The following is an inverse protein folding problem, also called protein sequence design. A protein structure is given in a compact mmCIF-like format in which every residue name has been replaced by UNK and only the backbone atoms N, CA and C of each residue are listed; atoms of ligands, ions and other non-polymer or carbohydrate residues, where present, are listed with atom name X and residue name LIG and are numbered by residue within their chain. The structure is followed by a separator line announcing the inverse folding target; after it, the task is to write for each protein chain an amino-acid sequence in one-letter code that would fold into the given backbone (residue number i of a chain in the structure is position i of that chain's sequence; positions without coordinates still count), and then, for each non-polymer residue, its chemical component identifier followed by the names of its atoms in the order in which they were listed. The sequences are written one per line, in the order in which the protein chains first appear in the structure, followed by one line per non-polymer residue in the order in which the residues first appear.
data_IF_614241710121
#
_entry.id   IF_614241710121
#
_cell.length_a   1.000
_cell.length_b   1.000
_cell.length_c   1.000
_cell.angle_alpha   90.00
_cell.angle_beta   90.00
_cell.angle_gamma   90.00
#
_symmetry.space_group_name_H-M   'P 1'
#
loop_
_entity.id
_entity.type
_entity.pdbx_description
1 polymer ?
#
# COMPACT_ATOMS: atom_id res chain seq x y z
N UNK A 1 4.12 -24.94 -27.75
CA UNK A 1 5.48 -25.43 -26.95
C UNK A 1 5.51 -24.85 -25.07
N UNK A 2 5.20 -26.17 -24.60
CA UNK A 2 4.81 -25.42 -23.03
C UNK A 2 6.57 -25.30 -22.39
N UNK A 3 6.70 -24.42 -22.09
CA UNK A 3 8.04 -24.20 -21.20
C UNK A 3 7.65 -24.69 -20.13
N UNK A 4 8.71 -25.37 -19.49
CA UNK A 4 8.61 -26.97 -18.23
C UNK A 4 8.87 -25.92 -16.88
N UNK A 5 8.97 -24.69 -16.86
CA UNK A 5 9.29 -24.15 -15.32
C UNK A 5 8.15 -22.53 -15.22
N UNK A 6 7.28 -22.86 -16.44
CA UNK A 6 6.25 -21.53 -16.16
C UNK A 6 4.79 -22.53 -15.85
N UNK A 7 4.45 -21.71 -14.80
CA UNK A 7 2.89 -22.20 -14.45
C UNK A 7 1.91 -21.59 -15.55
N UNK A 8 1.06 -22.43 -15.57
CA UNK A 8 -0.68 -21.81 -16.38
C UNK A 8 -0.84 -20.30 -15.99
N UNK A 9 -0.71 -20.11 -14.84
CA UNK A 9 -1.33 -18.31 -14.34
C UNK A 9 0.22 -17.73 -14.23
N UNK A 10 0.86 -17.78 -15.47
CA UNK A 10 2.00 -16.71 -15.76
C UNK A 10 1.52 -16.81 -17.29
N UNK A 11 1.05 -17.59 -18.05
CA UNK A 11 0.34 -17.40 -19.00
C UNK A 11 -0.67 -16.74 -19.58
N UNK A 12 -1.02 -16.00 -20.76
CA UNK A 12 -2.27 -15.82 -21.32
C UNK A 12 -3.55 -16.30 -20.91
N UNK A 13 -4.54 -16.49 -20.04
CA UNK A 13 -5.61 -16.65 -19.81
C UNK A 13 -6.17 -17.40 -21.28
N UNK A 14 -6.81 -18.45 -21.00
CA UNK A 14 -7.72 -18.75 -22.66
C UNK A 14 -8.99 -17.69 -21.87
N UNK A 15 -9.77 -17.42 -23.48
CA UNK A 15 -10.71 -16.97 -23.13
C UNK A 15 -12.21 -16.96 -22.29
N UNK A 16 -12.37 -18.53 -22.16
CA UNK A 16 -13.37 -18.67 -21.43
C UNK A 16 -12.37 -18.58 -19.54
N UNK A 17 -11.51 -18.61 -19.24
CA UNK A 17 -10.55 -18.32 -17.85
C UNK A 17 -10.90 -16.94 -17.82
N UNK A 18 -11.03 -15.69 -18.35
CA UNK A 18 -10.51 -14.18 -18.25
C UNK A 18 -11.40 -14.06 -17.01
N UNK A 19 -12.68 -14.61 -16.42
CA UNK A 19 -13.28 -14.43 -14.91
C UNK A 19 -12.83 -15.19 -14.31
N UNK A 20 -12.06 -16.08 -14.14
CA UNK A 20 -12.29 -17.14 -13.03
C UNK A 20 -10.83 -16.70 -12.45
N UNK A 21 -10.91 -16.81 -11.00
CA UNK A 21 -9.48 -15.98 -9.96
C UNK A 21 -8.41 -16.90 -10.53
N UNK A 22 -6.80 -16.09 -10.48
CA UNK A 22 -5.78 -16.27 -10.31
C UNK A 22 -5.85 -17.78 -9.92
N UNK A 23 -4.80 -18.79 -10.18
CA UNK A 23 -4.67 -19.96 -9.21
C UNK A 23 -3.88 -19.81 -7.66
N UNK A 24 -3.45 -18.39 -7.55
CA UNK A 24 -2.32 -17.68 -6.43
C UNK A 24 -3.81 -17.01 -5.10
N UNK A 25 -4.63 -16.68 -6.24
CA UNK A 25 -5.79 -16.67 -4.53
C UNK A 25 -7.05 -17.68 -4.91
N UNK A 26 -7.01 -18.72 -5.45
CA UNK A 26 -8.09 -20.33 -4.81
C UNK A 26 -8.09 -20.65 -4.00
N UNK A 27 -6.85 -20.62 -3.04
CA UNK A 27 -6.79 -21.49 -1.64
C UNK A 27 -6.62 -19.84 -0.66
N UNK A 28 -6.51 -19.16 -1.07
CA UNK A 28 -6.50 -18.09 0.02
C UNK A 28 -7.87 -18.15 0.79
N UNK A 29 -7.45 -18.05 2.42
CA UNK A 29 -8.40 -18.20 3.53
C UNK A 29 -8.47 -16.78 3.90
N UNK A 30 -10.28 -16.73 4.33
CA UNK A 30 -9.70 -15.53 5.11
C UNK A 30 -11.12 -15.69 6.46
N UNK A 31 -10.92 -14.93 7.60
CA UNK A 31 -11.51 -15.19 8.78
C UNK A 31 -12.51 -14.09 8.54
N UNK A 32 -14.06 -14.59 8.80
CA UNK A 32 -15.44 -14.05 8.92
C UNK A 32 -15.70 -13.50 9.85
N UNK A 33 -15.67 -12.50 10.23
CA UNK A 33 -16.35 -12.01 11.80
C UNK A 33 -17.28 -12.28 12.15
N UNK A 34 -18.62 -11.82 11.06
CA UNK A 34 -20.16 -12.35 11.23
C UNK A 34 -20.18 -13.74 11.90
N UNK A 35 -19.58 -14.99 10.43
CA UNK A 35 -19.82 -16.29 10.94
C UNK A 35 -19.00 -17.31 11.48
N UNK A 36 -18.09 -16.36 12.24
CA UNK A 36 -16.84 -16.91 13.11
C UNK A 36 -15.78 -18.23 12.42
N UNK A 37 -16.02 -18.31 11.10
CA UNK A 37 -15.63 -18.93 10.45
C UNK A 37 -14.22 -18.83 9.48
N UNK A 38 -13.09 -19.73 9.05
CA UNK A 38 -12.78 -19.64 8.58
C UNK A 38 -13.21 -20.24 6.91
N UNK A 39 -13.29 -19.21 5.96
CA UNK A 39 -13.71 -19.64 4.48
C UNK A 39 -12.91 -19.11 3.42
N UNK A 40 -13.15 -19.30 1.96
CA UNK A 40 -12.43 -19.15 1.31
C UNK A 40 -12.64 -17.65 1.14
N UNK A 41 -11.51 -16.95 0.58
CA UNK A 41 -11.47 -15.63 -0.15
C UNK A 41 -11.94 -15.24 -1.32
N UNK A 42 -13.24 -14.37 -1.10
CA UNK A 42 -14.27 -13.74 -2.54
C UNK A 42 -13.44 -12.85 -3.20
N UNK A 43 -13.85 -12.32 -4.41
CA UNK A 43 -13.65 -11.03 -5.10
C UNK A 43 -14.16 -10.12 -4.35
N UNK A 44 -15.41 -10.35 -3.39
CA UNK A 44 -16.56 -9.15 -2.91
C UNK A 44 -15.74 -8.73 -1.44
N UNK A 45 -14.76 -9.75 -0.78
CA UNK A 45 -13.51 -9.26 0.33
C UNK A 45 -12.90 -8.62 -0.45
N UNK A 46 -12.36 -9.25 -1.56
CA UNK A 46 -11.06 -8.64 -2.27
C UNK A 46 -11.82 -7.13 -2.60
N UNK A 47 -12.21 -6.80 -2.92
CA UNK A 47 -13.18 -5.46 -3.53
C UNK A 47 -12.65 -4.74 -2.38
N UNK A 48 -13.97 -4.99 -1.24
CA UNK A 48 -13.80 -4.08 0.08
C UNK A 48 -12.52 -3.78 0.55
N UNK A 49 -11.09 -4.74 0.08
CA UNK A 49 -10.01 -4.09 0.69
C UNK A 49 -9.64 -3.22 -0.41
N UNK A 50 -10.00 -3.24 -1.35
CA UNK A 50 -9.51 -2.27 -2.53
C UNK A 50 -10.49 -1.08 -2.61
N UNK A 51 -12.02 -1.06 -2.39
CA UNK A 51 -12.49 0.28 -1.64
C UNK A 51 -12.37 1.19 -0.70
N UNK A 52 -11.87 -0.25 0.79
CA UNK A 52 -10.97 1.09 1.96
C UNK A 52 -10.09 2.03 1.32
N UNK A 53 -9.42 1.64 0.06
CA UNK A 53 -7.98 2.74 -0.29
C UNK A 53 -8.56 4.28 -1.07
N UNK A 54 -9.47 4.40 -0.18
CA UNK A 54 -9.81 5.72 -0.87
C UNK A 54 -9.28 7.00 -0.38
N UNK A 55 -8.86 7.89 -1.69
CA UNK A 55 -8.55 9.77 -1.55
C UNK A 55 -9.69 10.24 -1.45
N UNK A 56 -9.33 10.83 -0.38
CA UNK A 56 -10.96 12.39 0.21
C UNK A 56 -10.60 13.51 -0.72
N UNK A 57 -12.16 13.99 -1.16
CA UNK A 57 -12.35 15.20 -1.94
C UNK A 57 -11.30 16.13 -2.44
N UNK A 58 -10.46 16.25 -1.24
CA UNK A 58 -9.64 17.39 -1.31
C UNK A 58 -8.26 17.22 -1.92
N UNK A 59 -8.13 16.06 -2.83
CA UNK A 59 -7.19 15.75 -3.92
C UNK A 59 -7.54 15.89 -5.31
N UNK A 60 -6.34 16.53 -5.71
CA UNK A 60 -6.79 17.27 -7.59
C UNK A 60 -7.14 16.03 -8.04
N UNK A 61 -8.29 16.20 -9.34
CA UNK A 61 -8.88 15.75 -10.21
C UNK A 61 -7.83 14.51 -10.78
N UNK A 62 -6.93 15.14 -11.14
CA UNK A 62 -5.34 14.10 -12.14
C UNK A 62 -4.45 13.34 -10.97
N UNK A 63 -4.42 13.89 -9.88
CA UNK A 63 -3.98 12.20 -9.20
C UNK A 63 -4.89 11.37 -8.66
N UNK A 64 -6.18 12.13 -8.49
CA UNK A 64 -7.85 11.03 -8.23
C UNK A 64 -7.60 10.03 -9.69
N UNK A 65 -7.59 10.69 -10.61
CA UNK A 65 -7.58 9.69 -11.91
C UNK A 65 -6.37 8.50 -12.20
N UNK A 66 -5.37 9.11 -11.57
CA UNK A 66 -3.94 8.20 -11.49
C UNK A 66 -4.08 7.03 -10.84
N UNK A 67 -4.86 7.73 -9.23
CA UNK A 67 -4.74 6.80 -8.61
C UNK A 67 -5.84 5.67 -8.20
N UNK A 68 -7.12 6.32 -8.89
CA UNK A 68 -8.30 5.20 -9.54
C UNK A 68 -7.59 3.98 -10.11
N UNK A 69 -6.62 4.26 -11.36
CA UNK A 69 -6.13 3.28 -12.28
C UNK A 69 -5.46 2.55 -11.18
N UNK A 70 -4.57 2.87 -10.14
CA UNK A 70 -4.09 2.00 -9.23
C UNK A 70 -4.94 0.89 -8.61
N UNK A 71 -6.03 1.71 -8.33
CA UNK A 71 -7.30 0.66 -7.56
C UNK A 71 -7.66 -0.04 -9.00
N UNK A 72 -7.81 0.21 -9.76
CA UNK A 72 -8.55 -0.58 -10.95
C UNK A 72 -7.30 -2.19 -10.99
N UNK A 73 -6.19 -1.08 -11.27
CA UNK A 73 -5.17 -2.60 -11.52
C UNK A 73 -4.97 -3.47 -10.71
N UNK A 74 -5.48 -3.03 -9.00
CA UNK A 74 -5.08 -3.79 -8.10
C UNK A 74 -6.31 -5.22 -8.27
N UNK A 75 -7.66 -4.02 -8.35
CA UNK A 75 -8.79 -5.09 -7.60
C UNK A 75 -8.57 -6.17 -9.21
N UNK A 76 -8.21 -5.86 -10.22
CA UNK A 76 -8.04 -6.81 -11.64
C UNK A 76 -7.04 -8.13 -10.93
N UNK A 77 -6.16 -7.76 -9.96
CA UNK A 77 -4.81 -8.78 -9.96
C UNK A 77 -5.63 -10.15 -9.54
N UNK A 78 -6.81 -9.84 -8.69
CA UNK A 78 -7.90 -11.29 -9.12
C UNK A 78 -7.95 -11.83 -9.76
N UNK A 79 -7.98 -11.81 -10.62
CA UNK A 79 -7.98 -12.93 -12.23
C UNK A 79 -6.81 -12.49 -12.71
N UNK A 80 -5.78 -11.97 -12.72
CA UNK A 80 -4.39 -11.75 -13.26
C UNK A 80 -3.14 -11.35 -12.06
N UNK A 81 -2.82 -12.58 -11.22
CA UNK A 81 -1.84 -11.88 -9.91
C UNK A 81 -1.12 -11.16 -10.51
N UNK A 82 -0.35 -11.20 -11.26
CA UNK A 82 1.14 -10.87 -11.88
C UNK A 82 0.72 -9.36 -12.65
N UNK A 83 -0.46 -8.80 -12.31
CA UNK A 83 -0.74 -7.42 -12.29
C UNK A 83 -0.34 -6.41 -11.51
N UNK A 84 -0.15 -7.04 -10.39
CA UNK A 84 0.00 -6.32 -9.14
C UNK A 84 1.10 -5.73 -9.33
N UNK A 85 2.31 -5.86 -9.66
CA UNK A 85 3.63 -4.76 -10.31
C UNK A 85 3.22 -3.91 -10.80
N UNK A 86 2.42 -3.89 -11.73
CA UNK A 86 1.53 -2.87 -12.45
C UNK A 86 1.24 -1.63 -11.31
N UNK A 87 0.04 -2.45 -10.87
CA UNK A 87 -0.83 -1.68 -9.79
C UNK A 87 -0.10 -1.15 -8.78
N UNK A 88 1.53 -1.68 -8.40
CA UNK A 88 2.05 -0.97 -7.83
C UNK A 88 2.66 0.68 -8.39
N UNK A 89 3.52 -0.05 -9.32
CA UNK A 89 4.12 0.89 -10.34
C UNK A 89 3.35 2.23 -10.54
N UNK A 90 1.61 2.03 -11.10
CA UNK A 90 0.65 2.76 -11.10
C UNK A 90 0.39 3.42 -9.43
N UNK A 91 0.52 2.94 -8.90
CA UNK A 91 0.58 4.25 -7.16
C UNK A 91 1.61 4.76 -7.29
N UNK A 92 2.65 4.56 -7.26
CA UNK A 92 3.87 5.19 -7.29
C UNK A 92 4.01 6.41 -8.19
N UNK A 93 3.61 5.89 -9.39
CA UNK A 93 3.46 7.27 -10.43
C UNK A 93 2.40 8.45 -9.35
N UNK A 94 1.08 7.75 -9.23
CA UNK A 94 0.18 8.76 -8.76
C UNK A 94 0.93 9.85 -7.51
N UNK A 95 1.47 8.58 -6.63
CA UNK A 95 1.97 8.97 -5.92
C UNK A 95 2.97 10.76 -5.86
N UNK A 96 4.05 9.72 -7.04
CA UNK A 96 4.90 11.05 -7.11
C UNK A 96 4.30 12.02 -8.48
N UNK A 97 3.14 12.10 -9.01
CA UNK A 97 2.74 13.23 -9.55
C UNK A 97 1.93 13.99 -8.09
N UNK A 98 1.43 13.35 -7.35
CA UNK A 98 0.77 14.08 -6.06
C UNK A 98 1.88 15.30 -5.29
N UNK A 99 2.95 14.69 -5.18
CA UNK A 99 3.71 15.64 -4.39
C UNK A 99 4.88 16.82 -5.40
N UNK A 100 4.42 15.95 -6.62
CA UNK A 100 4.73 17.44 -7.70
C UNK A 100 3.43 18.29 -7.75
N UNK A 101 2.55 18.13 -7.52
CA UNK A 101 1.50 19.44 -7.63
C UNK A 101 1.45 19.99 -6.17
N UNK A 102 1.42 19.31 -5.31
CA UNK A 102 2.16 19.55 -3.91
C UNK A 102 3.15 20.81 -3.80
N UNK A 103 4.16 20.64 -4.54
CA UNK A 103 5.14 20.86 -4.92
C UNK A 103 5.37 22.34 -5.70
N UNK A 104 4.22 22.91 -6.37
CA UNK A 104 3.94 23.64 -7.33
C UNK A 104 4.18 23.72 -9.05
N UNK A 105 4.03 22.54 -9.34
CA UNK A 105 3.89 22.03 -10.93
C UNK A 105 5.05 21.93 -11.37
N UNK A 106 5.68 21.41 -12.54
CA UNK A 106 6.95 21.85 -12.88
C UNK A 106 8.25 21.15 -12.72
N UNK A 107 7.99 20.74 -11.25
CA UNK A 107 9.38 20.12 -10.99
C UNK A 107 10.03 18.91 -11.37
N UNK A 108 11.06 19.12 -11.86
CA UNK A 108 11.89 17.78 -12.52
C UNK A 108 12.19 16.84 -11.31
N UNK A 109 12.08 16.82 -10.01
CA UNK A 109 12.85 15.97 -8.63
C UNK A 109 12.36 14.89 -8.86
N UNK A 110 13.44 13.71 -8.79
CA UNK A 110 12.34 13.07 -8.50
C UNK A 110 12.29 12.49 -7.09
N UNK A 111 11.43 11.44 -7.34
CA UNK A 111 10.46 10.61 -6.23
C UNK A 111 11.42 11.00 -4.50
N UNK A 112 12.26 10.62 -4.17
CA UNK A 112 13.34 9.87 -3.21
C UNK A 112 13.04 12.26 -2.79
N UNK A 113 13.58 13.20 -3.88
CA UNK A 113 13.65 14.29 -3.32
C UNK A 113 12.23 14.79 -3.31
N UNK A 114 11.34 14.37 -3.57
CA UNK A 114 10.19 15.12 -3.48
C UNK A 114 9.48 14.74 -2.15
N UNK A 115 9.84 13.18 -1.88
CA UNK A 115 9.20 12.52 0.06
C UNK A 115 10.42 13.18 0.82
N UNK A 116 11.77 13.05 0.81
CA UNK A 116 12.53 14.03 1.31
C UNK A 116 11.88 15.44 1.78
N UNK A 117 11.76 16.05 0.95
CA UNK A 117 11.10 17.80 1.15
C UNK A 117 9.55 17.50 1.68
N UNK A 118 8.75 16.69 1.36
CA UNK A 118 7.49 16.64 1.90
C UNK A 118 7.54 16.08 3.42
N UNK A 119 8.47 15.16 4.21
CA UNK A 119 9.11 15.13 5.74
C UNK A 119 9.78 15.77 5.87
N UNK A 120 10.49 16.79 5.66
CA UNK A 120 11.18 18.16 6.15
C UNK A 120 10.31 19.28 6.41
N UNK A 121 9.36 19.33 5.41
CA UNK A 121 7.89 20.43 5.23
C UNK A 121 6.93 20.01 6.73
N UNK A 122 6.75 18.77 6.78
CA UNK A 122 5.84 18.36 7.90
C UNK A 122 4.12 18.19 6.92
N UNK A 123 4.39 17.89 5.44
CA UNK A 123 3.45 17.85 4.75
C UNK A 123 2.91 16.15 5.21
N UNK A 124 3.79 15.44 5.55
CA UNK A 124 3.97 14.17 6.10
C UNK A 124 4.15 13.58 7.18
N UNK A 125 3.53 13.00 7.88
CA UNK A 125 3.70 12.60 9.37
C UNK A 125 3.55 10.88 9.95
N UNK A 126 3.93 10.58 10.67
CA UNK A 126 4.00 9.04 11.40
C UNK A 126 2.25 8.82 11.51
N UNK A 127 1.95 9.99 12.56
CA UNK A 127 0.53 9.77 12.64
C UNK A 127 -0.62 10.29 11.46
N UNK A 128 -0.37 9.85 10.07
CA UNK A 128 -1.20 10.37 9.42
C UNK A 128 -1.31 8.55 8.70
N UNK A 129 -0.41 7.49 9.16
CA UNK A 129 -0.67 6.23 8.34
C UNK A 129 -1.16 5.18 9.31
N UNK A 130 -2.49 4.55 9.32
CA UNK A 130 -3.57 3.65 10.52
C UNK A 130 -2.57 3.06 10.54
N UNK A 131 -2.11 1.44 10.10
CA UNK A 131 -1.40 0.85 10.40
C UNK A 131 0.01 0.90 10.78
N UNK A 132 0.20 2.38 10.87
CA UNK A 132 1.51 3.01 11.83
C UNK A 132 0.95 3.06 12.87
N UNK A 133 -0.07 3.87 13.35
CA UNK A 133 -0.66 4.13 14.39
C UNK A 133 -1.17 2.50 15.06
N UNK A 134 -1.72 1.76 14.72
CA UNK A 134 -2.39 0.44 14.65
C UNK A 134 -1.35 -0.23 15.67
N UNK A 135 -0.29 -0.61 14.88
CA UNK A 135 1.21 -0.84 15.15
C UNK A 135 1.99 -0.83 16.45
N UNK A 136 1.75 0.97 16.66
CA UNK A 136 2.13 1.28 18.11
C UNK A 136 0.98 1.38 19.02
N UNK A 137 0.05 1.14 18.92
CA UNK A 137 -0.98 1.08 20.03
C UNK A 137 -0.66 -0.77 20.38
N UNK A 138 -0.78 -1.43 19.16
CA UNK A 138 -0.62 -2.75 19.83
C UNK A 138 0.89 -2.87 20.95
N UNK A 139 1.81 -1.98 20.16
CA UNK A 139 3.43 -2.40 20.79
C UNK A 139 2.87 -1.54 22.24
N UNK A 140 2.66 -0.35 22.43
CA UNK A 140 1.62 0.12 23.82
C UNK A 140 1.50 -1.18 24.41
N UNK A 141 0.24 -1.64 23.91
CA UNK A 141 -0.56 -2.48 25.46
C UNK A 141 0.46 -3.65 24.99
N UNK A 142 1.32 -3.85 24.50
CA UNK A 142 2.01 -5.09 24.58
C UNK A 142 3.05 -4.69 25.80
N UNK A 143 3.34 -3.35 26.15
CA UNK A 143 4.36 -2.84 27.02
C UNK A 143 3.59 -2.67 28.15
N UNK A 144 2.64 -2.23 28.19
CA UNK A 144 2.05 -2.03 29.22
C UNK A 144 1.49 -3.24 30.32
N UNK A 145 1.30 -4.53 29.25
CA UNK A 145 0.28 -5.81 30.18
C UNK A 145 1.74 -6.45 30.37
N UNK A 146 2.91 -6.13 29.89
CA UNK A 146 4.43 -6.78 30.37
C UNK A 146 5.02 -5.85 31.62
N UNK A 147 4.60 -4.69 31.49
CA UNK A 147 5.18 -3.81 32.68
C UNK A 147 4.30 -4.15 34.25
N UNK A 148 3.34 -4.86 34.05
CA UNK A 148 2.02 -5.08 35.07
C UNK A 148 2.83 -6.25 35.40
N UNK A 149 3.46 -6.90 34.90
CA UNK A 149 4.51 -8.39 35.03
C UNK A 149 5.80 -8.09 35.77
N UNK A 150 6.40 -7.48 35.19
CA UNK A 150 7.69 -7.15 34.90
C UNK A 150 7.96 -5.08 35.08
N UNK A 151 8.23 -4.74 36.10
CA UNK A 151 7.89 -2.82 36.41
C UNK A 151 8.76 -2.62 36.02
N UNK A 152 9.51 -2.67 35.66
CA UNK A 152 11.47 -2.00 34.67
C UNK A 152 11.05 -2.31 33.13
N UNK A 153 10.13 -2.97 32.27
CA UNK A 153 9.96 -3.30 31.26
C UNK A 153 10.21 -2.39 30.11
N UNK A 154 9.39 -1.11 30.53
CA UNK A 154 8.97 0.03 29.72
C UNK A 154 10.46 1.05 29.93
N UNK A 155 11.14 0.54 30.70
CA UNK A 155 12.42 1.62 30.80
C UNK A 155 13.45 0.92 29.63
N UNK A 156 13.14 -0.17 29.51
CA UNK A 156 14.36 -0.99 28.92
C UNK A 156 13.96 -0.91 27.42
N UNK A 157 12.64 -0.44 26.91
CA UNK A 157 12.34 -0.17 25.57
C UNK A 157 12.54 1.23 25.51
N UNK A 158 13.58 0.99 24.15
CA UNK A 158 13.58 2.46 23.15
C UNK A 158 12.36 3.26 22.52
N UNK A 159 12.03 4.29 23.51
CA UNK A 159 11.04 4.92 22.66
C UNK A 159 10.81 5.01 20.96
N UNK A 160 10.13 5.06 20.04
CA UNK A 160 9.55 5.16 18.57
C UNK A 160 10.79 6.60 18.59
N UNK A 161 11.22 6.91 17.36
CA UNK A 161 11.66 8.39 17.15
C UNK A 161 10.46 9.15 16.68
N UNK A 162 10.03 10.37 16.78
CA UNK A 162 9.08 11.14 15.89
C UNK A 162 9.36 11.59 14.51
N UNK A 163 8.44 11.28 13.38
CA UNK A 163 9.36 10.97 12.04
C UNK A 163 9.82 10.02 11.73
N UNK A 164 9.98 8.75 12.71
CA UNK A 164 10.95 7.77 12.04
C UNK A 164 10.47 6.87 11.00
N UNK A 165 8.74 6.73 10.65
CA UNK A 165 8.22 5.75 10.20
C UNK A 165 8.52 6.76 8.50
N UNK A 166 8.30 7.84 8.72
CA UNK A 166 8.12 8.39 7.51
C UNK A 166 9.56 8.84 6.57
N UNK A 167 10.56 8.87 7.63
CA UNK A 167 11.95 9.25 7.01
C UNK A 167 12.25 7.73 6.46
N UNK A 168 12.15 6.54 7.26
CA UNK A 168 11.73 5.40 6.62
C UNK A 168 11.30 5.21 5.56
N UNK A 169 10.05 5.26 4.99
CA UNK A 169 9.32 5.10 4.35
C UNK A 169 9.98 6.04 2.54
N UNK A 170 10.63 7.78 3.16
CA UNK A 170 11.28 8.60 1.72
C UNK A 170 12.44 7.58 1.34
N UNK A 171 13.18 6.85 2.20
CA UNK A 171 14.44 6.05 1.68
C UNK A 171 13.84 4.52 1.26
N UNK A 172 12.86 3.84 1.50
CA UNK A 172 12.59 2.32 0.71
C UNK A 172 11.56 2.58 -0.54
N UNK A 173 10.57 3.93 -0.04
CA UNK A 173 9.61 3.76 -1.62
C UNK A 173 10.33 4.20 -2.73
N UNK A 174 11.55 5.09 -2.89
CA UNK A 174 12.06 4.96 -4.38
C UNK A 174 12.90 4.15 -4.72
N UNK A 175 13.44 3.48 -4.01
CA UNK A 175 13.87 2.16 -4.01
C UNK A 175 12.97 1.07 -4.61
N UNK A 176 11.87 1.29 -3.99
CA UNK A 176 10.77 -0.10 -4.30
C UNK A 176 10.29 0.15 -5.61
N UNK A 177 10.13 1.38 -6.19
CA UNK A 177 9.21 2.03 -7.49
C UNK A 177 10.76 1.66 -8.46
N UNK A 178 11.84 1.91 -8.53
CA UNK A 178 13.09 1.34 -9.26
C UNK A 178 13.03 0.33 -9.55
N UNK A 179 12.64 -0.58 -8.28
CA UNK A 179 13.38 -2.13 -8.82
C UNK A 179 12.15 -2.95 -9.53
N UNK A 180 10.77 -2.02 -9.21
CA UNK A 180 9.82 -2.60 -10.42
C UNK A 180 9.97 -2.07 -12.10
N UNK A 181 10.22 -0.92 -11.77
CA UNK A 181 10.58 -0.09 -13.14
C UNK A 181 11.25 -0.86 -14.21
N UNK A 182 12.20 -1.91 -13.45
CA UNK A 182 13.25 -2.27 -14.07
C UNK A 182 13.10 -3.63 -14.10
N UNK A 183 11.78 -3.91 -14.25
CA UNK A 183 11.09 -5.45 -13.73
C UNK A 183 12.03 -5.89 -12.43
N UNK A 184 10.82 -6.87 -12.19
CA UNK A 184 11.28 -7.59 -11.20
C UNK A 184 11.01 -9.18 -10.78
N UNK A 185 11.95 -9.83 -10.68
CA UNK A 185 11.51 -11.68 -10.80
C UNK A 185 10.56 -11.98 -9.54
N UNK A 186 10.64 -11.34 -8.68
CA UNK A 186 10.16 -11.48 -7.10
C UNK A 186 8.58 -10.78 -7.20
N UNK A 187 7.83 -11.96 -6.88
CA UNK A 187 6.21 -11.88 -7.15
C UNK A 187 6.25 -11.12 -5.23
N UNK A 188 5.65 -10.10 -4.94
CA UNK A 188 5.73 -9.66 -3.59
C UNK A 188 4.70 -9.55 -3.41
N UNK A 189 4.06 -10.16 -2.24
CA UNK A 189 2.40 -10.32 -1.97
C UNK A 189 1.76 -8.73 -1.00
N UNK A 190 2.78 -7.58 -1.19
CA UNK A 190 2.45 -6.45 -0.37
C UNK A 190 2.07 -5.16 -1.00
N UNK A 191 1.05 -5.87 -2.25
CA UNK A 191 0.44 -4.99 -3.25
C UNK A 191 -0.13 -3.86 -1.95
N UNK A 192 -1.24 -4.48 -1.65
CA UNK A 192 -2.33 -3.82 -0.61
C UNK A 192 -1.10 -2.39 0.12
N UNK A 193 -0.23 -3.14 0.36
CA UNK A 193 0.64 -2.08 1.90
C UNK A 193 1.54 -1.12 0.69
N UNK A 194 1.31 -1.51 -0.47
CA UNK A 194 1.98 -0.22 -1.22
C UNK A 194 0.92 0.53 -1.53
N UNK A 195 -0.17 0.52 -2.20
CA UNK A 195 -1.27 1.11 -2.22
C UNK A 195 -2.00 2.09 -1.33
N UNK A 196 -1.73 1.34 -0.02
CA UNK A 196 -2.13 1.68 1.21
C UNK A 196 -1.01 3.08 1.54
N UNK A 197 -0.10 2.58 1.87
CA UNK A 197 1.29 3.76 1.97
C UNK A 197 1.10 4.86 1.15
N UNK A 198 0.85 4.60 -0.48
CA UNK A 198 0.62 5.64 -1.35
C UNK A 198 -0.09 6.48 -1.28
N UNK A 199 -1.52 6.08 -0.47
CA UNK A 199 -3.21 6.54 -0.80
C UNK A 199 -2.79 7.43 0.91
N UNK A 200 -2.35 7.17 1.49
CA UNK A 200 -2.13 7.62 2.76
C UNK A 200 -0.90 9.15 2.53
N UNK A 201 0.05 8.56 2.14
CA UNK A 201 0.59 9.49 1.65
C UNK A 201 -0.27 11.40 1.14
N UNK A 202 -0.58 10.52 0.11
CA UNK A 202 -1.73 11.05 -0.96
C UNK A 202 -2.68 12.30 0.05
N UNK A 203 -3.31 11.47 0.67
CA UNK A 203 -4.22 12.37 1.51
C UNK A 203 -3.61 13.24 2.34
N UNK A 204 -2.17 13.15 2.98
CA UNK A 204 -1.80 13.82 3.63
C UNK A 204 -0.75 15.24 3.09
N UNK A 205 -1.06 15.05 1.80
CA UNK A 205 -0.66 16.48 1.28
C UNK A 205 -1.71 17.17 1.15
N UNK A 206 -2.96 17.38 0.53
CA UNK A 206 -3.95 18.03 0.59
C UNK A 206 -4.69 18.07 1.66
N UNK A 207 -5.46 19.34 1.71
CA UNK A 207 -6.74 19.25 2.83
C UNK A 207 -7.92 18.47 2.85
N UNK A 208 -8.34 17.92 3.58
CA UNK A 208 -9.79 17.65 3.22
C UNK A 208 -10.51 18.73 3.22
N UNK A 209 -11.98 18.40 2.23
CA UNK A 209 -12.78 19.99 2.50
C UNK A 209 -13.16 20.03 3.64
N UNK A 210 -13.63 21.34 4.05
CA UNK A 210 -14.39 22.14 5.00
C UNK A 210 -15.52 21.06 4.73
N UNK A 211 -15.96 20.37 5.94
CA UNK A 211 -17.58 20.20 6.60
C UNK A 211 -18.16 21.14 6.88
#
# INVERSE_FOLDING_TARGET
MTRPNIGEADCLKKLEEICEPDARYKDRKVYDLERHEIRLLTIEDFYRNVEELKLHDGVPDDVFIEFEKARNLYLYTWFVYRLGQVAELQAYASLELALRVRHGGGTKKKLQRLLTHAVKHGWIRDEGFSGYREKMKRRQETIDGLSQIIPDYAEKIKPAKPGGYVRMLSAILPKMRNRLAHGSTLLHPGIHNTLEICCEIINQLFEPPKS
#
